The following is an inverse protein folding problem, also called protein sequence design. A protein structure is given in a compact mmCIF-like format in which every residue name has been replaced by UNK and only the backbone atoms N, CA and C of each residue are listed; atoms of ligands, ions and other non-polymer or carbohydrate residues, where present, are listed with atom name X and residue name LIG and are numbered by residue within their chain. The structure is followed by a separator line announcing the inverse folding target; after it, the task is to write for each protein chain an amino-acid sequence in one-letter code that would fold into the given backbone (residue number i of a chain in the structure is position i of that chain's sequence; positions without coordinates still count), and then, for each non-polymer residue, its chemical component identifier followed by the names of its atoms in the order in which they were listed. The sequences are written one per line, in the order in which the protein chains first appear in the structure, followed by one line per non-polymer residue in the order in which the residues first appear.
data_IF_984428739064
#
_entry.id   IF_984428739064
#
_cell.length_a   1.000
_cell.length_b   1.000
_cell.length_c   1.000
_cell.angle_alpha   90.00
_cell.angle_beta   90.00
_cell.angle_gamma   90.00
#
_symmetry.space_group_name_H-M   'P 1'
#
loop_
_entity.id
_entity.type
_entity.pdbx_description
1 polymer ?
#
# COMPACT_ATOMS: atom_id res chain seq x y z
N UNK A 1 7.61 -20.79 -8.17
CA UNK A 1 6.40 -20.33 -8.02
C UNK A 1 6.33 -19.64 -7.19
N UNK A 2 5.80 -17.99 -7.51
CA UNK A 2 4.94 -17.64 -8.21
C UNK A 2 5.66 -15.96 -7.97
N UNK A 3 5.21 -15.51 -8.99
CA UNK A 3 4.87 -13.86 -9.71
C UNK A 3 3.61 -13.47 -9.82
N UNK A 4 2.98 -13.77 -10.01
CA UNK A 4 1.64 -13.38 -10.68
C UNK A 4 0.14 -13.12 -9.26
N UNK A 5 0.89 -13.69 -8.48
CA UNK A 5 -0.17 -13.67 -7.27
C UNK A 5 -0.32 -12.42 -6.68
N UNK A 6 1.45 -11.70 -6.07
CA UNK A 6 1.65 -10.38 -5.11
C UNK A 6 1.47 -9.31 -5.65
N UNK A 7 1.33 -9.67 -7.25
CA UNK A 7 1.39 -8.48 -8.15
C UNK A 7 -0.44 -7.51 -8.17
N UNK A 8 -1.19 -8.56 -7.56
CA UNK A 8 -2.75 -8.36 -7.92
C UNK A 8 -3.20 -8.15 -6.30
N UNK A 9 -2.43 -8.87 -5.49
CA UNK A 9 -2.19 -7.86 -3.69
C UNK A 9 -2.39 -6.90 -3.62
N UNK A 10 -1.33 -6.49 -4.21
CA UNK A 10 -0.55 -4.81 -3.92
C UNK A 10 -1.40 -4.24 -4.68
N UNK A 11 -2.05 -4.56 -5.82
CA UNK A 11 -2.93 -3.41 -6.61
C UNK A 11 -4.34 -3.41 -5.53
N UNK A 12 -5.00 -4.28 -4.97
CA UNK A 12 -5.92 -4.08 -3.72
C UNK A 12 -5.47 -3.38 -3.00
N UNK A 13 -4.61 -3.44 -2.13
CA UNK A 13 -4.34 -2.73 -1.35
C UNK A 13 -4.44 -1.03 -1.39
N UNK A 14 -3.77 -1.31 -2.83
CA UNK A 14 -3.86 0.49 -2.67
C UNK A 14 -5.00 0.85 -3.38
N UNK A 15 -5.93 -0.19 -3.38
CA UNK A 15 -7.51 0.29 -4.08
C UNK A 15 -7.94 1.05 -2.74
N UNK A 16 -7.82 -0.03 -1.73
CA UNK A 16 -8.25 -0.22 -0.31
C UNK A 16 -7.55 0.93 0.34
N UNK A 17 -6.14 1.69 -0.10
CA UNK A 17 -5.74 2.92 0.63
C UNK A 17 -6.55 4.24 -0.06
N UNK A 18 -6.75 4.15 -1.32
CA UNK A 18 -7.35 5.56 -2.41
C UNK A 18 -9.09 5.48 -1.57
N UNK A 19 -9.44 4.43 -1.38
CA UNK A 19 -10.78 4.51 -0.78
C UNK A 19 -10.86 5.02 0.33
N UNK A 20 -9.74 4.45 1.17
CA UNK A 20 -10.27 5.22 2.78
C UNK A 20 -10.12 6.84 2.85
N UNK A 21 -8.47 7.28 2.20
CA UNK A 21 -8.45 8.65 1.98
C UNK A 21 -9.04 9.11 1.10
N UNK A 22 -9.95 8.72 0.14
CA UNK A 22 -11.57 9.67 -0.65
C UNK A 22 -12.77 9.29 1.00
N UNK A 23 -12.87 8.65 1.78
CA UNK A 23 -13.55 8.72 2.37
C UNK A 23 -13.63 10.23 3.62
N UNK A 24 -12.56 10.81 3.57
CA UNK A 24 -11.76 11.82 4.55
C UNK A 24 -12.91 11.57 6.29
N UNK A 25 -12.60 10.25 6.59
CA UNK A 25 -12.65 10.51 8.09
C UNK A 25 -12.25 10.93 8.71
N UNK A 26 -12.12 11.76 9.51
CA UNK A 26 -12.05 12.51 10.75
C UNK A 26 -11.39 11.97 11.57
N UNK A 27 -10.53 12.20 12.16
CA UNK A 27 -9.38 11.64 13.21
C UNK A 27 -8.77 10.25 12.89
N UNK A 28 -8.27 10.10 11.08
CA UNK A 28 -7.01 9.55 10.56
C UNK A 28 -6.01 10.80 10.69
N UNK A 29 -4.65 9.66 11.04
CA UNK A 29 -3.79 10.88 10.75
C UNK A 29 -2.54 10.43 9.89
N UNK A 30 -2.80 8.81 9.68
CA UNK A 30 -1.98 8.10 8.32
C UNK A 30 -2.46 6.86 8.05
N UNK A 31 -2.01 6.30 6.62
CA UNK A 31 -2.68 5.15 5.92
C UNK A 31 -1.10 4.09 5.68
N UNK A 32 -0.61 3.38 6.05
CA UNK A 32 0.72 2.87 5.55
C UNK A 32 0.37 1.44 4.75
N UNK A 33 0.48 1.47 3.63
CA UNK A 33 0.29 0.12 2.84
C UNK A 33 1.56 -0.43 3.18
N UNK A 34 1.61 -2.04 2.80
CA UNK A 34 2.45 -2.99 2.77
C UNK A 34 2.49 -4.14 2.03
N UNK A 35 2.61 -5.16 1.96
CA UNK A 35 2.76 -6.07 0.95
C UNK A 35 1.37 -6.90 1.18
N UNK A 36 1.12 -7.50 2.06
CA UNK A 36 -0.36 -8.02 2.34
C UNK A 36 -1.02 -7.31 3.41
N UNK A 37 -0.66 -5.84 3.99
CA UNK A 37 -1.83 -5.50 5.18
C UNK A 37 -1.54 -3.78 4.73
N UNK A 38 -2.69 -3.55 5.50
CA UNK A 38 -3.06 -2.04 5.49
C UNK A 38 -3.12 -1.63 7.13
N UNK A 39 -1.97 -0.45 7.35
CA UNK A 39 -1.99 -0.07 8.64
C UNK A 39 -2.56 1.44 8.65
N UNK A 40 -3.78 1.60 9.58
CA UNK A 40 -4.61 2.93 9.75
C UNK A 40 -3.91 3.12 10.81
N UNK A 41 -3.80 4.50 10.95
CA UNK A 41 -3.37 5.48 12.63
C UNK A 41 -4.29 6.71 12.47
N UNK A 42 -5.05 6.17 14.00
CA UNK A 42 -6.13 7.39 14.27
C UNK A 42 -5.70 8.05 15.64
N UNK A 43 -6.63 8.85 15.59
CA UNK A 43 -6.19 10.16 17.34
C UNK A 43 -7.75 9.57 17.71
N UNK A 44 -7.56 8.66 19.02
CA UNK A 44 -8.80 8.00 19.68
C UNK A 44 -9.37 9.25 20.55
N UNK A 45 -9.13 10.52 20.51
CA UNK A 45 -9.85 11.69 20.85
C UNK A 45 -10.70 12.16 19.71
N UNK A 46 -10.47 11.70 18.69
CA UNK A 46 -11.78 12.11 17.69
C UNK A 46 -12.33 10.78 16.76
N UNK A 47 -11.83 9.70 16.75
CA UNK A 47 -12.48 8.80 15.77
C UNK A 47 -12.08 7.11 16.91
N UNK A 48 -13.07 6.34 17.52
CA UNK A 48 -12.89 5.00 18.68
C UNK A 48 -12.74 4.19 16.90
N UNK A 49 -12.31 3.09 17.76
CA UNK A 49 -11.88 1.96 16.62
C UNK A 49 -13.19 1.28 16.15
N UNK A 50 -14.53 1.57 16.83
CA UNK A 50 -15.71 0.71 16.31
C UNK A 50 -16.52 1.55 15.05
N UNK A 51 -16.24 2.89 16.06
CA UNK A 51 -16.78 4.17 13.73
C UNK A 51 -15.65 4.22 12.67
N UNK A 52 -14.26 3.60 13.62
CA UNK A 52 -13.54 3.27 12.28
C UNK A 52 -14.06 2.06 11.39
N UNK A 53 -14.27 1.30 11.74
CA UNK A 53 -14.81 -0.36 11.26
C UNK A 53 -15.71 0.04 10.29
N UNK A 54 -16.99 0.51 11.37
CA UNK A 54 -17.99 0.89 10.68
C UNK A 54 -18.00 1.58 9.18
N UNK A 55 -16.89 2.75 9.22
CA UNK A 55 -16.91 3.61 8.51
C UNK A 55 -16.24 3.13 7.57
N UNK A 56 -15.19 2.33 7.33
CA UNK A 56 -15.08 1.40 6.43
C UNK A 56 -15.87 0.38 6.12
N UNK A 57 -16.43 -0.29 6.71
CA UNK A 57 -17.31 -1.49 6.17
C UNK A 57 -18.45 -0.88 5.26
N UNK A 58 -18.78 0.50 5.29
CA UNK A 58 -19.97 1.35 4.84
C UNK A 58 -19.42 2.25 3.26
N UNK A 59 -18.13 2.27 3.53
CA UNK A 59 -16.97 2.43 2.44
C UNK A 59 -18.03 2.09 0.95
N UNK A 60 -18.47 2.72 0.07
CA UNK A 60 -18.76 2.07 -1.32
C UNK A 60 -17.49 0.77 -1.48
N UNK A 61 -17.73 -0.11 -2.88
CA UNK A 61 -16.95 -0.82 -3.20
C UNK A 61 -16.60 -0.09 -4.15
N UNK A 62 -15.20 -0.27 -4.95
CA UNK A 62 -15.07 0.85 -5.68
C UNK A 62 -15.38 0.55 -7.21
N UNK A 63 -16.18 1.78 -7.61
CA UNK A 63 -16.99 1.46 -8.38
C UNK A 63 -15.69 1.86 -9.81
N UNK A 64 -14.76 2.69 -9.25
CA UNK A 64 -13.71 3.13 -10.15
C UNK A 64 -12.40 1.75 -10.20
N UNK A 65 -12.09 1.26 -11.82
CA UNK A 65 -10.87 1.56 -12.43
C UNK A 65 -9.93 2.24 -11.09
N UNK A 66 -9.44 1.92 -10.42
CA UNK A 66 -8.15 2.99 -9.86
C UNK A 66 -7.65 2.77 -11.46
N UNK A 67 -7.39 4.23 -12.19
CA UNK A 67 -6.14 4.18 -13.19
C UNK A 67 -5.00 3.66 -12.75
N UNK A 68 -4.46 3.04 -12.22
CA UNK A 68 -2.89 2.66 -11.71
C UNK A 68 -2.37 2.72 -12.93
N UNK A 69 -1.31 3.91 -13.25
CA UNK A 69 -0.60 4.12 -14.61
C UNK A 69 0.76 3.58 -13.63
N UNK A 70 1.38 2.20 -13.89
CA UNK A 70 2.79 2.02 -13.65
C UNK A 70 3.78 2.78 -14.50
N UNK A 71 5.04 3.77 -13.37
CA UNK A 71 5.62 4.18 -13.88
C UNK A 71 6.83 3.32 -13.80
N UNK A 72 7.76 3.82 -14.87
CA UNK A 72 9.09 3.18 -15.17
C UNK A 72 9.91 4.06 -14.41
N UNK A 73 10.77 4.46 -13.58
CA UNK A 73 11.61 5.09 -12.82
C UNK A 73 13.18 4.57 -13.06
N UNK A 74 13.93 5.04 -13.81
CA UNK A 74 15.30 4.66 -13.74
C UNK A 74 16.18 4.91 -12.65
N UNK A 75 16.55 4.19 -12.06
CA UNK A 75 17.74 4.66 -11.11
C UNK A 75 18.53 4.47 -11.60
N UNK A 76 20.16 5.05 -11.41
CA UNK A 76 21.30 4.74 -11.55
C UNK A 76 22.14 4.13 -10.27
N UNK A 77 22.64 2.62 -10.25
CA UNK A 77 22.96 1.96 -9.56
C UNK A 77 24.37 1.92 -10.10
N UNK A 78 25.36 2.09 -8.64
CA UNK A 78 26.85 1.69 -9.19
C UNK A 78 27.56 0.31 -8.49
N UNK A 79 26.79 -0.95 -8.97
CA UNK A 79 27.44 -2.24 -8.67
C UNK A 79 28.75 -2.30 -8.08
N UNK A 80 29.55 -1.66 -8.62
CA UNK A 80 31.08 -1.41 -8.53
C UNK A 80 31.19 -1.44 -7.10
N UNK A 81 30.91 -0.71 -6.37
CA UNK A 81 30.50 -0.69 -4.70
C UNK A 81 29.64 -1.41 -3.91
N UNK A 82 29.60 -2.26 -4.83
CA UNK A 82 28.56 -3.69 -3.55
C UNK A 82 29.51 -4.26 -3.33
N UNK A 83 29.61 -4.18 -1.49
CA UNK A 83 30.20 -5.37 -0.75
C UNK A 83 30.36 -6.49 -0.79
N UNK A 84 28.89 -6.57 -1.33
CA UNK A 84 28.69 -8.54 -1.24
C UNK A 84 28.37 -8.88 -3.10
N UNK A 85 28.96 -7.90 -4.33
CA UNK A 85 29.23 -8.09 -5.34
C UNK A 85 29.65 -9.36 -6.08
N UNK A 86 31.08 -9.87 -5.33
CA UNK A 86 31.60 -11.27 -5.70
C UNK A 86 30.61 -12.20 -5.47
N UNK A 87 30.58 -12.11 -3.99
CA UNK A 87 29.64 -13.36 -3.73
C UNK A 87 28.53 -13.41 -4.63
N UNK A 88 27.78 -12.66 -5.33
CA UNK A 88 26.26 -13.24 -5.90
C UNK A 88 26.48 -13.58 -6.94
N UNK A 89 28.06 -13.36 -7.87
CA UNK A 89 28.55 -13.63 -9.13
C UNK A 89 28.82 -14.86 -9.17
N UNK A 90 29.39 -15.67 -8.05
CA UNK A 90 29.71 -16.98 -7.87
C UNK A 90 29.03 -17.87 -7.58
N UNK A 91 27.69 -17.84 -8.51
CA UNK A 91 26.91 -19.24 -8.51
C UNK A 91 26.59 -19.67 -10.15
#
# INVERSE_FOLDING_TARGET
MQPQHAENDLLYLKEMQFLIEQTGIQGITDIVPSYDALTILFDRSQLSHDMLMRNIELAPAPESELNWQPKHIEIPVCYEFGLDWERIMDR
#
